data_IF_259530965768
#
_entry.id   IF_259530965768
#
_cell.length_a   1.000
_cell.length_b   1.000
_cell.length_c   1.000
_cell.angle_alpha   90.00
_cell.angle_beta   90.00
_cell.angle_gamma   90.00
#
_symmetry.space_group_name_H-M   'P 1'
#
loop_
_entity.id
_entity.type
_entity.pdbx_description
1 polymer ?
#
# COMPACT_ATOMS: atom_id res chain seq x y z
N UNK A 1 3.32 20.31 -8.05
CA UNK A 1 3.89 20.92 -6.69
C UNK A 1 3.65 19.88 -5.09
N UNK A 2 4.37 19.70 -4.13
CA UNK A 2 4.45 18.82 -2.97
C UNK A 2 3.18 18.91 -2.72
N UNK A 3 2.26 20.09 -2.64
CA UNK A 3 1.01 19.94 -2.50
C UNK A 3 0.02 20.56 -2.80
N UNK A 4 -1.26 19.89 -3.36
CA UNK A 4 -2.33 20.41 -4.03
C UNK A 4 -3.82 20.07 -3.95
N UNK A 5 -4.19 21.40 -3.80
CA UNK A 5 -5.75 21.84 -3.10
C UNK A 5 -5.47 21.77 -1.70
N UNK A 6 -4.82 21.47 -0.91
CA UNK A 6 -4.02 21.38 0.46
C UNK A 6 -3.77 20.08 0.78
N UNK A 7 -3.58 18.73 -0.42
CA UNK A 7 -3.72 17.51 -0.12
C UNK A 7 -1.82 17.48 -0.45
N UNK A 8 -0.96 16.85 1.09
CA UNK A 8 0.35 16.79 0.75
C UNK A 8 0.66 15.43 -0.17
N UNK A 9 1.59 15.47 -0.91
CA UNK A 9 2.65 14.05 -1.04
C UNK A 9 2.80 13.32 0.20
N UNK A 10 2.58 11.99 -0.02
CA UNK A 10 3.56 11.24 1.41
C UNK A 10 4.61 11.32 0.95
N UNK A 11 5.47 11.56 2.11
CA UNK A 11 6.45 11.74 2.00
C UNK A 11 7.83 10.52 1.94
N UNK A 12 7.01 9.04 2.18
CA UNK A 12 7.64 8.21 1.37
C UNK A 12 7.90 8.35 -0.59
N UNK A 13 6.89 9.02 -0.90
CA UNK A 13 7.21 9.08 -2.76
C UNK A 13 8.48 10.62 -2.84
N UNK A 14 7.86 11.18 -1.57
CA UNK A 14 9.67 12.18 -1.79
C UNK A 14 10.84 11.72 -1.32
N UNK A 15 11.11 10.62 -0.92
CA UNK A 15 12.21 10.62 -0.25
C UNK A 15 13.44 9.73 -1.10
N UNK A 16 13.03 9.33 -2.45
CA UNK A 16 14.04 8.92 -3.47
C UNK A 16 14.16 7.07 -3.11
N UNK A 17 13.37 6.58 -1.76
CA UNK A 17 13.78 4.70 -2.07
C UNK A 17 12.57 4.20 -2.75
N UNK A 18 13.39 3.99 -3.98
CA UNK A 18 12.57 2.95 -5.05
C UNK A 18 11.98 1.85 -4.15
N UNK A 19 12.75 0.95 -3.46
CA UNK A 19 12.32 -0.11 -2.56
C UNK A 19 10.79 0.61 -1.88
N UNK A 20 10.90 1.13 -0.63
CA UNK A 20 10.07 1.64 0.02
C UNK A 20 8.90 2.64 -1.10
N UNK A 21 9.03 3.14 -1.90
CA UNK A 21 7.49 3.16 -2.79
C UNK A 21 7.37 2.19 -3.26
N UNK A 22 8.06 1.24 -3.85
CA UNK A 22 7.04 -0.33 -4.44
C UNK A 22 6.34 -0.46 -3.48
N UNK A 23 7.03 -0.72 -2.01
CA UNK A 23 6.04 -1.32 -1.16
C UNK A 23 5.19 -0.48 -1.08
N UNK A 24 5.06 0.79 -1.05
CA UNK A 24 3.56 1.35 -0.34
C UNK A 24 2.87 1.61 -1.73
N UNK A 25 3.34 1.48 -2.91
CA UNK A 25 2.30 1.03 -4.04
C UNK A 25 1.26 0.17 -4.00
N UNK A 26 2.26 -1.43 -3.60
CA UNK A 26 1.29 -2.02 -3.55
C UNK A 26 1.27 -2.79 -2.30
N UNK A 27 0.49 -2.14 -1.31
CA UNK A 27 0.11 -1.60 0.12
C UNK A 27 -1.29 -0.97 -0.54
N UNK A 28 -0.82 0.05 -0.78
CA UNK A 28 -2.34 1.15 -1.70
C UNK A 28 -2.95 0.35 -2.38
N UNK A 29 -2.47 -0.95 -3.24
CA UNK A 29 -2.97 -1.10 -4.41
C UNK A 29 -4.03 -2.61 -3.70
N UNK A 30 -3.16 -3.41 -2.78
CA UNK A 30 -3.80 -4.11 -2.05
C UNK A 30 -4.62 -3.57 -0.86
N UNK A 31 -4.80 -2.58 -0.31
CA UNK A 31 -5.61 -1.97 0.92
C UNK A 31 -7.34 -1.26 -0.03
N UNK A 32 -6.81 -1.31 -1.81
CA UNK A 32 -7.67 -0.59 -2.46
C UNK A 32 -8.73 -1.43 -2.77
N UNK A 33 -8.00 -3.04 -2.89
CA UNK A 33 -8.93 -3.78 -3.95
C UNK A 33 -9.46 -4.69 -2.90
N UNK A 34 -9.07 -4.64 -1.22
CA UNK A 34 -9.70 -5.89 -0.31
C UNK A 34 -10.63 -4.90 0.01
N UNK A 35 -10.64 -3.11 -0.14
CA UNK A 35 -11.72 -2.32 0.35
C UNK A 35 -12.65 -2.26 -0.61
N UNK A 36 -13.05 -2.60 -1.98
CA UNK A 36 -14.19 -2.61 -2.98
C UNK A 36 -14.20 -3.63 -3.68
N UNK A 37 -13.27 -4.57 -3.50
CA UNK A 37 -13.25 -5.83 -4.43
C UNK A 37 -12.34 -7.22 -3.98
N UNK A 38 -12.48 -7.47 -2.79
CA UNK A 38 -12.24 -8.75 -1.82
C UNK A 38 -11.32 -9.76 -2.71
N UNK A 39 -12.99 -9.83 -3.33
CA UNK A 39 -13.21 -11.37 -4.09
C UNK A 39 -12.01 -11.50 -5.03
N UNK A 40 -11.39 -10.18 -5.58
CA UNK A 40 -10.01 -9.93 -6.48
C UNK A 40 -9.05 -10.94 -5.88
N UNK A 41 -9.23 -10.57 -4.47
CA UNK A 41 -7.76 -11.15 -3.53
C UNK A 41 -7.39 -12.20 -3.50
N UNK A 42 -6.58 -13.13 -4.66
CA UNK A 42 -6.45 -14.67 -4.13
C UNK A 42 -5.03 -14.67 -3.26
N UNK A 43 -5.68 -15.01 -2.16
CA UNK A 43 -4.67 -15.35 -1.08
C UNK A 43 -3.34 -16.32 -1.46
N UNK A 44 -3.92 -17.50 -2.44
CA UNK A 44 -2.76 -18.58 -2.71
C UNK A 44 -2.24 -17.93 -3.60
N UNK A 45 -2.48 -17.04 -4.25
CA UNK A 45 -1.32 -16.50 -5.30
C UNK A 45 -0.42 -15.81 -4.80
N UNK A 46 -0.95 -14.95 -3.73
CA UNK A 46 0.19 -13.69 -3.19
C UNK A 46 1.58 -14.48 -2.93
N UNK A 47 2.61 -13.40 -3.17
CA UNK A 47 3.52 -13.47 -2.18
C UNK A 47 3.78 -13.16 -0.62
N UNK A 48 5.01 -13.84 0.13
CA UNK A 48 4.90 -13.74 0.96
C UNK A 48 5.17 -12.50 1.72
N UNK A 49 5.47 -11.64 1.17
CA UNK A 49 5.34 -10.16 1.14
C UNK A 49 4.43 -9.21 1.45
N UNK A 50 2.87 -9.83 0.30
CA UNK A 50 2.15 -9.60 -0.03
C UNK A 50 1.03 -9.74 1.24
N UNK A 51 1.27 -11.13 1.27
CA UNK A 51 0.74 -11.44 3.08
C UNK A 51 0.70 -10.61 4.25
N UNK A 52 2.04 -10.31 4.39
CA UNK A 52 2.31 -9.46 5.12
C UNK A 52 1.73 -8.24 5.31
N UNK A 53 1.61 -7.55 4.32
CA UNK A 53 0.82 -6.10 3.63
C UNK A 53 -0.17 -6.42 3.91
N UNK A 54 -1.31 -7.62 3.90
CA UNK A 54 -2.80 -7.37 3.85
C UNK A 54 -3.02 -7.91 5.44
N UNK A 55 -1.82 -8.14 5.87
CA UNK A 55 -1.86 -8.65 7.85
C UNK A 55 -1.90 -7.35 8.25
N UNK A 56 -0.82 -6.55 7.64
CA UNK A 56 -0.76 -5.24 8.11
C UNK A 56 -2.06 -4.25 8.07
N UNK A 57 -2.43 -4.63 6.49
CA UNK A 57 -3.99 -3.63 6.22
C UNK A 57 -5.29 -4.24 7.07
N UNK A 58 -5.14 -5.16 7.52
CA UNK A 58 -6.19 -5.60 8.57
C UNK A 58 -5.78 -4.88 9.78
N UNK A 59 -4.68 -5.19 10.47
CA UNK A 59 -4.48 -4.27 11.52
C UNK A 59 -4.28 -3.02 11.79
N UNK A 60 -4.86 -2.39 10.50
CA UNK A 60 -4.44 -0.86 10.12
C UNK A 60 -3.27 -0.21 10.80
N UNK A 61 -2.46 -0.89 10.34
CA UNK A 61 -0.84 -0.53 10.60
C UNK A 61 -0.57 0.46 9.44
N UNK A 62 -0.07 1.37 9.37
CA UNK A 62 -0.05 2.25 8.15
C UNK A 62 2.05 2.27 8.40
N UNK A 63 2.57 1.63 8.92
CA UNK A 63 4.14 2.06 8.79
C UNK A 63 4.45 0.80 7.69
N UNK A 64 4.95 1.43 6.90
CA UNK A 64 5.75 0.41 5.34
C UNK A 64 7.24 0.30 5.44
#
# INVERSE_FOLDING_TARGET
>A
PEIYRGMKVPEILLSGYHEKIRLWRRYQSLKRTLSKRPELVDMKKLSKEDKKLIDKIKSGDENI
#
